data_IF_111416049616
#
_entry.id   IF_111416049616
#
_cell.length_a   1.000
_cell.length_b   1.000
_cell.length_c   1.000
_cell.angle_alpha   90.00
_cell.angle_beta   90.00
_cell.angle_gamma   90.00
#
_symmetry.space_group_name_H-M   'P 1'
#
loop_
_entity.id
_entity.type
_entity.pdbx_description
1 polymer ?
#
# COMPACT_ATOMS: atom_id res chain seq x y z
N UNK A 1 8.53 -25.89 -5.24
CA UNK A 1 9.01 -27.35 -5.97
C UNK A 1 8.28 -26.98 -7.42
N UNK A 2 7.25 -26.51 -7.61
CA UNK A 2 6.85 -27.07 -8.98
C UNK A 2 7.82 -25.95 -10.06
N UNK A 3 8.31 -25.02 -9.82
CA UNK A 3 9.07 -24.08 -10.34
C UNK A 3 10.29 -24.39 -10.84
N UNK A 4 10.91 -25.44 -9.48
CA UNK A 4 12.06 -26.07 -9.85
C UNK A 4 12.07 -27.22 -10.77
N UNK A 5 10.58 -27.92 -10.55
CA UNK A 5 10.33 -29.07 -11.72
C UNK A 5 10.08 -28.78 -12.94
N UNK A 6 9.51 -27.60 -13.38
CA UNK A 6 9.93 -27.32 -14.56
C UNK A 6 11.20 -26.45 -15.37
N UNK A 7 11.75 -26.24 -14.30
CA UNK A 7 13.52 -25.90 -15.12
C UNK A 7 13.72 -27.16 -15.28
N UNK A 8 13.61 -28.46 -14.32
CA UNK A 8 14.50 -29.49 -14.38
C UNK A 8 14.19 -30.16 -15.72
N UNK A 9 12.73 -30.04 -16.34
CA UNK A 9 12.55 -30.64 -17.69
C UNK A 9 13.19 -29.85 -18.66
N UNK A 10 14.50 -29.16 -18.49
CA UNK A 10 14.60 -28.42 -19.53
C UNK A 10 13.84 -26.60 -19.75
N UNK A 11 13.47 -26.55 -19.63
CA UNK A 11 12.94 -25.04 -19.18
C UNK A 11 13.55 -23.80 -18.51
N UNK A 12 13.72 -22.79 -19.31
CA UNK A 12 14.21 -21.75 -18.42
C UNK A 12 12.97 -20.67 -18.05
N UNK A 13 13.49 -20.72 -16.32
CA UNK A 13 12.44 -20.25 -15.29
C UNK A 13 12.52 -18.69 -15.23
N UNK A 14 12.23 -17.92 -15.64
CA UNK A 14 12.28 -16.47 -14.97
C UNK A 14 11.49 -15.69 -13.90
N UNK A 15 11.45 -15.40 -12.68
CA UNK A 15 10.75 -14.93 -11.66
C UNK A 15 10.85 -13.70 -11.03
N UNK A 16 10.36 -12.61 -11.24
CA UNK A 16 10.45 -11.57 -10.71
C UNK A 16 9.71 -12.01 -9.46
N UNK A 17 10.97 -11.52 -8.24
CA UNK A 17 10.07 -11.70 -7.01
C UNK A 17 10.72 -10.76 -6.17
N UNK A 18 10.33 -11.11 -4.62
CA UNK A 18 10.93 -10.47 -3.50
C UNK A 18 10.85 -11.25 -2.20
N UNK A 19 10.89 -12.24 -2.09
CA UNK A 19 10.49 -13.14 -0.89
C UNK A 19 12.20 -13.63 -0.75
N UNK A 20 12.17 -13.58 0.63
CA UNK A 20 13.92 -14.23 0.84
C UNK A 20 13.76 -15.76 0.39
N UNK A 21 12.60 -16.27 0.92
CA UNK A 21 12.95 -18.13 0.79
C UNK A 21 12.98 -18.15 -0.97
N UNK A 22 11.95 -17.67 -1.99
CA UNK A 22 11.72 -17.72 -2.79
C UNK A 22 13.36 -17.19 -3.84
N UNK A 23 13.98 -16.17 -3.23
CA UNK A 23 15.51 -16.11 -3.66
C UNK A 23 16.63 -16.78 -3.60
N UNK A 24 16.42 -17.37 -2.38
CA UNK A 24 17.57 -18.31 -1.61
C UNK A 24 17.31 -19.59 -2.31
N UNK A 25 16.26 -20.13 -2.84
CA UNK A 25 16.03 -21.11 -3.73
C UNK A 25 16.40 -20.80 -5.47
N UNK A 26 17.00 -19.88 -5.74
CA UNK A 26 16.87 -19.34 -7.12
C UNK A 26 18.25 -19.92 -7.41
N UNK A 27 18.47 -20.16 -8.70
CA UNK A 27 19.71 -20.61 -9.15
C UNK A 27 20.85 -19.55 -9.54
N UNK A 28 20.34 -18.61 -9.91
CA UNK A 28 20.78 -17.19 -10.25
C UNK A 28 19.64 -15.95 -9.93
N UNK A 29 20.55 -14.88 -9.48
CA UNK A 29 19.60 -13.68 -9.14
C UNK A 29 19.86 -12.82 -9.91
N UNK A 30 19.43 -12.10 -11.08
CA UNK A 30 19.95 -10.72 -11.36
C UNK A 30 19.15 -9.37 -10.69
N UNK A 31 20.12 -8.46 -9.91
CA UNK A 31 19.55 -7.31 -9.02
C UNK A 31 19.67 -6.09 -9.70
N UNK A 32 18.78 -5.59 -9.47
CA UNK A 32 18.21 -4.31 -10.99
C UNK A 32 17.56 -3.21 -9.20
N UNK A 33 18.74 -1.94 -9.39
CA UNK A 33 18.48 -1.10 -8.18
C UNK A 33 19.73 0.15 -9.24
N UNK A 34 20.40 0.53 -8.18
CA UNK A 34 20.22 0.58 -6.50
C UNK A 34 18.45 1.15 -5.76
N UNK A 35 17.81 2.36 -6.59
CA UNK A 35 16.84 2.58 -6.18
C UNK A 35 15.79 2.65 -6.85
N UNK A 36 14.56 3.29 -7.02
CA UNK A 36 13.47 3.02 -7.64
C UNK A 36 13.48 4.09 -9.02
N UNK A 37 12.86 4.03 -9.75
CA UNK A 37 12.63 4.83 -10.77
C UNK A 37 13.72 5.60 -11.33
N UNK A 38 14.16 7.17 -11.79
CA UNK A 38 15.27 7.90 -11.73
C UNK A 38 16.44 7.19 -11.54
N UNK A 39 16.47 6.74 -10.24
CA UNK A 39 17.64 6.04 -9.83
C UNK A 39 18.05 4.39 -9.47
N UNK A 40 17.05 4.21 -10.46
CA UNK A 40 16.77 2.55 -10.94
C UNK A 40 17.27 2.37 -11.84
N UNK A 41 16.86 1.13 -12.49
CA UNK A 41 17.16 0.54 -13.71
C UNK A 41 18.94 -0.17 -13.72
N UNK A 42 19.90 -0.21 -12.76
CA UNK A 42 20.67 -0.53 -13.44
C UNK A 42 21.33 -2.14 -13.13
N UNK A 43 22.12 -2.80 -13.52
CA UNK A 43 22.24 -4.36 -12.87
C UNK A 43 23.19 -3.60 -11.86
N UNK A 44 22.87 -4.40 -9.99
CA UNK A 44 24.00 -3.81 -9.42
C UNK A 44 24.73 -5.28 -8.85
N UNK A 45 23.89 -6.61 -8.87
CA UNK A 45 24.67 -7.46 -9.02
C UNK A 45 23.77 -8.78 -9.77
N UNK A 46 24.56 -10.02 -10.00
CA UNK A 46 24.51 -10.95 -10.84
C UNK A 46 25.24 -12.18 -10.07
N UNK A 47 23.97 -13.27 -10.14
CA UNK A 47 25.09 -14.27 -9.39
C UNK A 47 24.36 -15.26 -8.49
N UNK A 48 24.70 -16.32 -8.17
CA UNK A 48 24.42 -16.91 -6.61
C UNK A 48 23.91 -16.50 -5.70
N UNK A 49 22.75 -16.64 -4.52
CA UNK A 49 21.97 -16.39 -3.82
C UNK A 49 23.14 -16.09 -2.68
N UNK A 50 24.05 -16.62 -3.10
CA UNK A 50 25.54 -16.38 -1.75
C UNK A 50 26.19 -15.58 -2.03
N UNK A 51 26.35 -15.21 -4.04
CA UNK A 51 27.46 -14.17 -3.90
C UNK A 51 26.82 -13.24 -4.22
N UNK A 52 24.97 -12.57 -4.44
CA UNK A 52 24.48 -11.40 -4.00
C UNK A 52 24.30 -11.12 -2.12
N UNK A 53 24.69 -12.02 -2.03
CA UNK A 53 24.46 -12.07 0.21
C UNK A 53 25.89 -10.97 0.34
N UNK A 54 26.94 -11.31 -0.41
CA UNK A 54 28.31 -10.72 -0.10
C UNK A 54 28.51 -9.21 -0.76
N UNK A 55 27.35 -8.80 -1.47
CA UNK A 55 27.84 -7.96 -2.36
C UNK A 55 26.94 -7.01 -1.60
N UNK A 56 28.21 -5.94 -0.55
CA UNK A 56 27.53 -4.80 -0.03
C UNK A 56 27.00 -3.69 -0.88
N UNK A 57 27.08 -3.54 -2.16
CA UNK A 57 26.40 -2.71 -2.60
C UNK A 57 24.88 -2.98 -3.18
N UNK A 58 24.74 -4.27 -2.84
CA UNK A 58 22.97 -4.77 -3.21
C UNK A 58 22.43 -4.71 -2.04
N UNK A 59 21.09 -4.18 -2.03
CA UNK A 59 19.97 -3.98 -1.12
C UNK A 59 19.67 -5.09 -0.87
N UNK A 60 19.74 -6.11 -1.58
CA UNK A 60 18.81 -7.62 -1.58
C UNK A 60 19.86 -8.13 -0.96
N UNK A 61 21.01 -7.89 -1.21
CA UNK A 61 22.27 -8.71 -0.91
C UNK A 61 22.35 -8.25 0.40
N UNK A 62 22.19 -7.63 1.35
CA UNK A 62 22.46 -7.01 2.63
C UNK A 62 21.17 -7.72 3.45
N UNK A 63 20.05 -7.70 2.62
CA UNK A 63 18.78 -8.78 3.24
C UNK A 63 19.10 -10.05 3.30
N UNK A 64 19.37 -10.46 2.04
CA UNK A 64 19.63 -11.99 2.05
C UNK A 64 20.99 -12.34 3.12
N UNK A 65 22.02 -11.15 3.39
CA UNK A 65 23.06 -11.72 4.38
C UNK A 65 22.74 -11.72 5.56
N UNK A 66 21.66 -11.19 6.29
CA UNK A 66 20.81 -10.74 7.66
C UNK A 66 21.50 -9.24 8.23
N UNK A 67 22.51 -8.92 7.61
CA UNK A 67 23.03 -7.67 7.83
C UNK A 67 21.85 -6.64 7.80
N UNK A 68 20.87 -6.38 7.36
CA UNK A 68 19.82 -5.66 7.47
C UNK A 68 18.36 -6.55 7.56
N UNK A 69 17.44 -6.37 8.35
CA UNK A 69 16.18 -7.05 8.97
C UNK A 69 15.08 -6.15 8.94
N UNK A 70 13.82 -6.38 9.48
CA UNK A 70 12.69 -5.52 9.78
C UNK A 70 13.09 -5.97 11.42
N UNK A 71 13.04 -4.70 12.16
CA UNK A 71 13.46 -5.19 13.67
C UNK A 71 12.24 -5.50 14.39
N UNK A 72 12.52 -6.71 15.06
CA UNK A 72 11.23 -6.97 15.92
C UNK A 72 10.48 -5.99 17.04
N UNK A 73 9.93 -5.28 17.37
CA UNK A 73 9.71 -4.08 18.43
C UNK A 73 10.05 -4.84 19.81
N UNK A 74 10.79 -4.46 20.34
CA UNK A 74 10.99 -4.44 21.70
C UNK A 74 9.80 -4.46 22.99
N UNK A 75 9.38 -3.84 22.72
CA UNK A 75 8.07 -3.16 23.57
C UNK A 75 6.82 -4.02 22.41
N UNK A 76 6.07 -4.55 22.96
CA UNK A 76 4.50 -4.97 22.37
C UNK A 76 3.33 -4.04 23.03
N UNK A 77 2.74 -3.10 22.29
CA UNK A 77 1.45 -2.59 22.64
C UNK A 77 0.13 -3.90 23.27
N UNK A 78 0.11 -3.10 24.43
CA UNK A 78 -0.93 -4.55 25.25
C UNK A 78 -2.69 -4.22 25.05
N UNK A 79 -3.29 -4.95 24.78
CA UNK A 79 -4.53 -5.01 24.57
C UNK A 79 -5.27 -3.86 25.90
N UNK A 80 -6.11 -2.87 25.57
CA UNK A 80 -6.76 -2.27 26.49
C UNK A 80 -8.42 -3.17 26.62
N UNK A 81 -9.02 -2.30 27.32
CA UNK A 81 -10.53 -2.76 27.90
C UNK A 81 -11.06 -2.05 26.66
N UNK A 82 -10.94 -2.11 25.33
CA UNK A 82 -11.47 -1.62 24.52
C UNK A 82 -11.79 -2.84 22.92
N UNK A 83 -12.81 -3.46 22.94
CA UNK A 83 -12.75 -4.83 21.28
C UNK A 83 -13.56 -3.89 21.10
N UNK A 84 -13.40 -4.61 19.68
CA UNK A 84 -14.32 -4.66 18.15
C UNK A 84 -14.66 -6.65 18.70
N UNK A 85 -15.76 -6.94 18.62
CA UNK A 85 -16.39 -8.38 18.87
C UNK A 85 -17.22 -8.54 17.81
N UNK A 86 -16.13 -9.29 16.86
CA UNK A 86 -17.54 -10.44 15.86
C UNK A 86 -18.47 -11.13 16.32
N UNK A 87 -19.52 -11.89 16.61
CA UNK A 87 -20.02 -12.57 17.11
C UNK A 87 -21.01 -13.44 15.80
N UNK A 88 -20.42 -14.91 16.16
CA UNK A 88 -21.22 -15.92 15.28
C UNK A 88 -20.83 -15.62 14.01
N UNK A 89 -19.95 -15.39 13.29
CA UNK A 89 -19.10 -14.95 12.00
C UNK A 89 -19.55 -16.97 11.30
N UNK A 90 -20.37 -16.81 10.46
CA UNK A 90 -20.96 -17.95 9.74
C UNK A 90 -21.18 -18.18 8.29
N UNK A 91 -20.39 -16.73 7.31
CA UNK A 91 -20.38 -16.61 6.24
C UNK A 91 -19.19 -17.13 5.64
N UNK A 92 -19.79 -18.02 4.19
CA UNK A 92 -18.94 -19.00 3.37
C UNK A 92 -18.56 -20.26 4.43
N UNK A 93 -17.08 -20.36 4.19
CA UNK A 93 -16.61 -21.63 5.14
C UNK A 93 -16.50 -21.10 7.00
N UNK A 94 -16.48 -19.68 6.94
CA UNK A 94 -16.57 -19.60 8.70
C UNK A 94 -17.17 -20.55 10.00
N UNK A 95 -16.88 -21.27 10.37
CA UNK A 95 -17.63 -22.21 11.84
C UNK A 95 -18.40 -21.35 12.36
N UNK A 96 -18.97 -20.49 12.41
CA UNK A 96 -19.63 -20.31 13.59
C UNK A 96 -19.07 -19.46 14.54
N UNK A 97 -17.73 -18.43 14.20
CA UNK A 97 -16.65 -18.15 15.64
C UNK A 97 -17.32 -16.50 15.57
N UNK A 98 -16.72 -16.61 17.20
CA UNK A 98 -17.12 -15.49 18.05
C UNK A 98 -14.98 -14.98 17.57
N UNK A 99 -14.84 -13.51 17.10
CA UNK A 99 -13.51 -12.91 16.76
C UNK A 99 -13.40 -11.66 17.48
N UNK A 100 -12.43 -11.54 18.56
CA UNK A 100 -12.31 -10.30 19.26
C UNK A 100 -11.14 -9.48 18.43
N UNK A 101 -10.95 -8.28 18.31
CA UNK A 101 -10.32 -7.34 17.72
C UNK A 101 -9.59 -6.13 18.64
N UNK A 102 -8.58 -6.39 19.76
CA UNK A 102 -8.44 -5.34 20.10
C UNK A 102 -8.20 -3.95 19.81
N UNK A 103 -8.62 -2.53 20.78
CA UNK A 103 -8.93 -1.89 19.46
C UNK A 103 -7.22 -0.81 19.86
N UNK A 104 -6.90 -0.21 19.33
CA UNK A 104 -5.71 0.58 19.31
C UNK A 104 -4.08 -0.28 19.39
N UNK A 105 -4.63 -1.57 18.64
CA UNK A 105 -3.44 -1.79 18.36
C UNK A 105 -3.29 -2.30 16.71
N UNK A 106 -1.94 -2.91 16.87
CA UNK A 106 -1.30 -3.07 15.31
C UNK A 106 -1.90 -4.69 14.92
N UNK A 107 -3.17 -5.03 14.50
CA UNK A 107 -3.27 -6.15 14.19
C UNK A 107 -3.70 -7.77 13.28
N UNK A 108 -2.63 -8.42 13.12
CA UNK A 108 -2.58 -8.98 11.47
C UNK A 108 -3.36 -10.36 11.80
N UNK A 109 -4.47 -10.44 10.99
CA UNK A 109 -5.18 -11.87 10.46
C UNK A 109 -4.51 -12.85 9.37
N UNK A 110 -3.94 -13.70 9.58
CA UNK A 110 -2.80 -14.73 9.22
C UNK A 110 -3.74 -16.27 8.92
N UNK A 111 -3.12 -16.82 8.26
CA UNK A 111 -3.53 -18.25 7.87
C UNK A 111 -3.73 -18.52 6.59
N UNK A 112 -3.63 -19.68 6.25
CA UNK A 112 -3.75 -20.38 4.59
C UNK A 112 -4.43 -19.94 3.58
N UNK A 113 -4.19 -19.66 2.87
CA UNK A 113 -5.12 -19.29 1.81
C UNK A 113 -6.23 -19.92 1.63
N UNK A 114 -7.69 -19.09 1.89
CA UNK A 114 -9.06 -20.03 1.76
C UNK A 114 -9.44 -20.60 3.27
N UNK A 115 -8.63 -19.52 4.26
CA UNK A 115 -9.25 -19.81 5.49
C UNK A 115 -9.84 -19.00 6.15
N UNK A 116 -10.77 -18.07 5.29
CA UNK A 116 -11.77 -17.24 5.69
C UNK A 116 -10.89 -15.92 5.71
N UNK A 117 -9.86 -15.35 5.66
CA UNK A 117 -9.73 -14.08 6.56
C UNK A 117 -10.55 -13.27 5.36
N UNK A 118 -10.25 -13.11 4.38
CA UNK A 118 -10.74 -11.65 3.68
C UNK A 118 -12.14 -11.66 4.30
N UNK A 119 -13.08 -13.02 4.16
CA UNK A 119 -14.68 -13.00 4.48
C UNK A 119 -14.52 -12.70 5.71
N UNK A 120 -13.78 -12.85 6.91
CA UNK A 120 -13.88 -12.57 8.39
C UNK A 120 -13.75 -11.00 8.58
N UNK A 121 -12.72 -10.21 7.86
CA UNK A 121 -12.06 -8.89 7.42
C UNK A 121 -13.26 -8.04 7.01
N UNK A 122 -13.31 -8.80 5.32
CA UNK A 122 -13.61 -7.42 4.39
C UNK A 122 -15.23 -7.65 4.71
N UNK A 123 -15.96 -9.18 4.01
CA UNK A 123 -17.10 -8.94 4.36
C UNK A 123 -17.82 -9.06 5.27
N UNK A 124 -17.52 -9.47 6.27
CA UNK A 124 -18.04 -9.39 7.98
C UNK A 124 -17.57 -8.29 8.75
N UNK A 125 -16.71 -7.78 9.31
CA UNK A 125 -15.91 -6.99 9.87
C UNK A 125 -16.38 -5.17 9.51
N UNK A 126 -15.19 -5.61 8.24
CA UNK A 126 -15.86 -4.08 7.39
C UNK A 126 -16.81 -3.33 7.23
N UNK A 127 -17.95 -4.65 6.00
CA UNK A 127 -19.59 -4.28 6.06
C UNK A 127 -20.61 -3.76 7.11
N UNK A 128 -20.05 -4.68 8.53
CA UNK A 128 -20.87 -4.54 9.88
C UNK A 128 -20.57 -3.38 10.44
N UNK A 129 -19.12 -3.05 10.82
CA UNK A 129 -18.89 -1.60 11.36
C UNK A 129 -19.18 -0.66 10.49
N UNK A 130 -19.16 -0.65 8.99
CA UNK A 130 -19.60 0.49 8.35
C UNK A 130 -21.04 0.64 8.15
N UNK A 131 -21.64 -0.53 8.52
CA UNK A 131 -23.84 0.00 8.45
C UNK A 131 -23.44 0.18 10.15
N UNK A 132 -23.06 -0.27 11.03
CA UNK A 132 -23.23 0.15 12.10
C UNK A 132 -23.09 1.78 12.30
N UNK A 133 -21.81 2.52 11.92
CA UNK A 133 -21.51 3.78 11.35
C UNK A 133 -22.57 4.10 10.70
N UNK A 134 -23.67 3.66 10.32
CA UNK A 134 -24.52 4.29 9.00
C UNK A 134 -23.68 4.96 7.77
N UNK A 135 -22.78 3.88 7.32
CA UNK A 135 -21.86 4.29 5.98
C UNK A 135 -22.61 3.70 4.94
N UNK A 136 -22.59 4.02 3.84
CA UNK A 136 -23.03 3.14 2.65
C UNK A 136 -22.08 1.85 2.20
N UNK A 137 -22.29 0.83 2.75
CA UNK A 137 -21.52 -0.57 1.79
C UNK A 137 -22.38 -1.07 1.73
N UNK A 138 -22.12 -2.07 0.98
CA UNK A 138 -22.68 -4.20 0.77
C UNK A 138 -23.08 -4.22 2.17
N UNK A 139 -23.85 -5.17 1.81
CA UNK A 139 -24.61 -5.89 2.92
C UNK A 139 -23.62 -6.94 3.74
N UNK A 140 -23.05 -6.76 4.89
CA UNK A 140 -21.99 -7.38 5.74
C UNK A 140 -22.82 -9.27 5.64
N UNK A 141 -21.60 -9.92 5.44
CA UNK A 141 -22.22 -11.40 5.63
C UNK A 141 -22.51 -11.94 6.52
N UNK A 142 -22.99 -13.32 7.15
CA UNK A 142 -24.11 -14.09 7.89
C UNK A 142 -22.70 -13.74 9.25
N UNK A 143 -23.35 -13.15 10.45
CA UNK A 143 -23.01 -12.97 11.95
C UNK A 143 -23.93 -12.85 12.22
N UNK A 144 -24.00 -12.84 13.48
CA UNK A 144 -24.92 -12.09 14.91
C UNK A 144 -25.17 -11.13 14.82
N UNK A 145 -23.75 -10.38 15.24
CA UNK A 145 -23.64 -9.12 16.27
C UNK A 145 -22.00 -8.78 15.60
N UNK A 146 -22.12 -7.28 15.67
CA UNK A 146 -20.53 -6.72 16.15
C UNK A 146 -21.16 -5.65 17.08
N UNK A 147 -20.07 -5.95 17.92
CA UNK A 147 -19.87 -5.24 19.56
C UNK A 147 -18.67 -4.42 19.90
N UNK A 148 -18.94 -3.28 20.33
CA UNK A 148 -17.43 -2.54 20.65
C UNK A 148 -17.57 -0.97 19.57
N UNK A 149 -18.53 -0.63 18.58
CA UNK A 149 -18.37 0.25 16.91
C UNK A 149 -18.36 1.40 17.98
N UNK A 150 -18.78 1.75 19.14
CA UNK A 150 -19.20 2.67 19.60
C UNK A 150 -17.85 3.19 20.16
N UNK A 151 -16.64 2.51 20.01
CA UNK A 151 -15.24 3.44 20.25
C UNK A 151 -14.64 3.39 18.84
N UNK A 152 -15.17 3.43 18.06
CA UNK A 152 -14.85 3.93 16.76
C UNK A 152 -15.81 4.85 16.16
N UNK A 153 -15.07 5.91 15.01
CA UNK A 153 -15.60 7.07 14.62
C UNK A 153 -15.35 6.87 13.14
N UNK A 154 -14.67 5.75 12.68
CA UNK A 154 -14.64 5.72 10.95
C UNK A 154 -13.79 4.45 10.64
N UNK A 155 -14.22 3.97 9.74
CA UNK A 155 -13.94 2.71 9.01
C UNK A 155 -12.90 3.42 7.71
N UNK A 156 -11.95 2.91 7.19
CA UNK A 156 -10.74 2.94 6.18
C UNK A 156 -10.31 1.50 5.50
N UNK A 157 -11.07 0.98 4.50
CA UNK A 157 -10.37 0.06 3.65
C UNK A 157 -9.78 0.63 2.64
N UNK A 158 -8.20 0.46 3.08
CA UNK A 158 -7.31 0.41 1.66
C UNK A 158 -7.17 -0.96 1.18
N UNK A 159 -7.57 -1.01 -0.26
CA UNK A 159 -7.23 -1.91 -0.90
C UNK A 159 -6.54 -1.76 -2.07
N UNK A 160 -6.41 -2.59 -3.07
CA UNK A 160 -5.47 -2.43 -4.19
C UNK A 160 -6.23 -2.06 -5.38
N UNK A 161 -7.78 -2.24 -5.36
CA UNK A 161 -8.59 -1.49 -6.50
C UNK A 161 -7.66 0.12 -7.03
N UNK A 162 -7.87 0.58 -8.33
CA UNK A 162 -7.31 1.59 -8.72
C UNK A 162 -7.82 2.74 -8.31
N UNK A 163 -6.90 3.55 -8.05
CA UNK A 163 -7.21 5.04 -7.39
C UNK A 163 -8.19 5.74 -8.44
N UNK A 164 -8.50 5.16 -9.54
CA UNK A 164 -9.61 6.14 -10.98
C UNK A 164 -9.95 5.10 -11.85
N UNK A 165 -10.36 5.25 -12.94
CA UNK A 165 -10.64 4.68 -14.27
C UNK A 165 -10.34 5.19 -15.34
N UNK A 166 -9.97 6.33 -15.55
CA UNK A 166 -9.48 7.23 -16.57
C UNK A 166 -8.58 8.50 -16.43
N UNK A 167 -7.42 8.55 -17.04
CA UNK A 167 -6.17 8.96 -16.97
C UNK A 167 -6.27 10.24 -16.53
N UNK A 168 -7.64 10.77 -16.23
CA UNK A 168 -7.01 12.12 -14.96
C UNK A 168 -7.36 12.02 -13.99
N UNK A 169 -7.42 10.54 -13.54
CA UNK A 169 -6.97 10.23 -12.34
C UNK A 169 -5.61 10.45 -12.03
N UNK A 170 -5.00 10.55 -11.29
CA UNK A 170 -3.64 10.62 -11.03
C UNK A 170 -3.66 11.26 -9.11
N UNK A 171 -1.96 10.63 -8.88
CA UNK A 171 -1.48 10.60 -7.32
C UNK A 171 -1.93 12.07 -6.82
N UNK A 172 -1.42 13.12 -7.54
CA UNK A 172 -1.61 14.46 -7.33
C UNK A 172 -3.63 14.96 -6.77
N UNK A 173 -3.53 14.04 -8.07
CA UNK A 173 -5.85 14.87 -7.82
C UNK A 173 -6.51 14.05 -6.65
N UNK A 174 -6.08 12.59 -6.58
CA UNK A 174 -6.39 11.78 -5.76
C UNK A 174 -6.03 12.29 -4.06
N UNK A 175 -4.73 12.31 -4.08
CA UNK A 175 -4.21 12.74 -2.47
C UNK A 175 -4.71 14.81 -2.70
N UNK A 176 -5.40 15.41 -3.32
CA UNK A 176 -5.73 16.79 -3.44
C UNK A 176 -4.35 17.50 -3.22
N UNK A 177 -3.43 17.28 -3.60
CA UNK A 177 -2.15 18.30 -3.58
C UNK A 177 -2.29 18.71 -4.75
N UNK A 178 -3.09 18.51 -5.69
CA UNK A 178 -3.25 19.29 -6.66
C UNK A 178 -4.08 20.92 -6.46
N UNK A 179 -4.70 20.54 -5.89
CA UNK A 179 -5.81 21.50 -5.31
C UNK A 179 -4.46 22.74 -4.90
N UNK A 180 -3.62 22.67 -4.13
CA UNK A 180 -2.86 23.19 -3.37
C UNK A 180 -1.77 23.38 -4.60
N UNK A 181 -1.33 22.97 -5.40
CA UNK A 181 -0.71 23.51 -6.58
C UNK A 181 -1.48 24.60 -7.34
N UNK A 182 -2.63 24.11 -7.99
CA UNK A 182 -3.18 25.36 -8.59
C UNK A 182 -3.69 26.28 -7.87
N UNK A 183 -3.52 26.77 -6.33
CA UNK A 183 -3.51 27.61 -6.12
C UNK A 183 -2.19 28.39 -5.57
N UNK A 184 -1.07 28.03 -5.62
CA UNK A 184 -0.07 28.59 -5.86
C UNK A 184 0.41 28.89 -7.44
N UNK A 185 -0.10 28.43 -8.48
CA UNK A 185 0.11 28.79 -9.71
C UNK A 185 -0.47 29.78 -9.92
N UNK A 186 -1.80 30.19 -9.49
CA UNK A 186 -2.88 30.78 -10.05
C UNK A 186 -2.56 32.47 -8.86
N UNK A 187 -1.84 32.26 -7.74
CA UNK A 187 -1.60 33.01 -7.49
C UNK A 187 0.08 33.89 -7.67
N UNK A 188 0.72 33.46 -8.73
CA UNK A 188 2.10 34.03 -9.26
C UNK A 188 1.60 35.15 -10.13
N UNK A 189 2.52 36.22 -10.05
CA UNK A 189 2.15 37.94 -10.80
C UNK A 189 1.49 37.37 -11.98
N UNK A 190 2.07 36.91 -12.83
CA UNK A 190 1.61 37.02 -14.81
C UNK A 190 -0.17 35.89 -14.36
N UNK A 191 -0.38 35.09 -13.61
CA UNK A 191 -1.51 34.46 -13.27
C UNK A 191 -2.71 35.68 -13.03
N UNK A 192 -2.35 36.31 -12.24
CA UNK A 192 -3.32 37.78 -11.42
C UNK A 192 -2.99 38.66 -12.62
N UNK A 193 -2.68 39.22 -13.04
CA UNK A 193 -2.06 40.22 -14.26
C UNK A 193 -3.28 39.68 -15.46
N UNK A 194 -3.39 38.17 -15.72
CA UNK A 194 -4.44 37.56 -16.56
C UNK A 194 -5.79 37.13 -16.12
N UNK A 195 -5.91 37.04 -14.99
CA UNK A 195 -6.76 37.30 -14.32
C UNK A 195 -7.11 35.47 -14.31
N UNK A 196 -6.64 34.94 -13.63
CA UNK A 196 -6.59 33.47 -14.07
C UNK A 196 -6.81 32.66 -12.67
N UNK A 197 -7.77 32.19 -12.44
CA UNK A 197 -7.95 31.71 -11.14
C UNK A 197 -7.22 30.12 -10.66
N UNK A 198 -7.66 29.76 -10.07
CA UNK A 198 -7.41 28.29 -9.69
C UNK A 198 -7.63 27.08 -10.55
N UNK A 199 -8.89 27.59 -11.48
CA UNK A 199 -9.97 26.59 -12.15
C UNK A 199 -9.15 26.74 -13.32
N UNK A 200 -8.45 27.78 -13.49
CA UNK A 200 -7.63 27.89 -15.20
C UNK A 200 -6.82 26.52 -15.53
N UNK A 201 -6.02 26.43 -13.71
CA UNK A 201 -5.06 25.13 -13.88
C UNK A 201 -5.50 23.85 -14.19
N UNK A 202 -6.99 23.49 -14.18
CA UNK A 202 -7.63 22.60 -14.03
C UNK A 202 -7.17 21.79 -15.36
N UNK A 203 -6.78 20.61 -15.15
CA UNK A 203 -7.14 19.77 -16.38
C UNK A 203 -8.51 19.26 -16.86
N UNK A 204 -8.89 19.71 -15.87
CA UNK A 204 -11.01 18.24 -15.94
C UNK A 204 -12.04 19.43 -16.19
N UNK A 205 -11.74 21.28 -15.88
CA UNK A 205 -12.05 22.25 -16.13
C UNK A 205 -11.96 23.08 -17.51
N UNK A 206 -13.69 23.20 -18.15
CA UNK A 206 -12.67 24.26 -19.79
C UNK A 206 -12.22 24.79 -19.35
N UNK A 207 -11.39 26.09 -20.60
CA UNK A 207 -11.05 27.42 -20.39
C UNK A 207 -9.34 27.17 -20.25
N UNK A 208 -8.76 25.80 -19.01
CA UNK A 208 -7.40 26.05 -19.26
C UNK A 208 -7.09 24.75 -19.92
N UNK A 209 -7.84 23.68 -19.95
CA UNK A 209 -7.27 22.35 -20.67
C UNK A 209 -7.22 22.02 -21.93
N UNK A 210 -6.51 21.49 -22.85
CA UNK A 210 -6.40 21.44 -24.07
C UNK A 210 -7.79 20.18 -24.43
N UNK A 211 -8.49 20.99 -25.20
CA UNK A 211 -9.73 20.80 -25.76
C UNK A 211 -10.04 19.56 -26.85
N UNK A 212 -8.59 19.21 -27.42
CA UNK A 212 -8.29 17.82 -28.00
C UNK A 212 -8.72 16.40 -27.16
N UNK A 213 -8.09 16.61 -26.77
CA UNK A 213 -7.82 15.41 -25.53
C UNK A 213 -8.72 15.52 -24.09
N UNK A 214 -9.31 16.50 -24.21
CA UNK A 214 -10.08 17.06 -23.16
C UNK A 214 -9.35 17.20 -21.59
N UNK A 215 -8.27 17.50 -21.77
CA UNK A 215 -7.38 17.59 -20.22
C UNK A 215 -6.85 16.03 -20.36
N UNK A 216 -7.40 14.98 -20.96
CA UNK A 216 -6.72 13.69 -20.46
C UNK A 216 -5.25 13.31 -20.56
N UNK A 217 -4.85 13.89 -22.06
CA UNK A 217 -3.39 14.31 -22.37
C UNK A 217 -2.81 13.49 -23.27
N UNK A 218 -3.79 12.18 -23.21
CA UNK A 218 -3.81 10.98 -24.15
C UNK A 218 -5.25 10.89 -24.45
N UNK A 219 -5.36 10.23 -26.24
CA UNK A 219 -6.59 10.14 -27.20
C UNK A 219 -6.81 8.48 -26.58
N UNK A 220 -8.02 7.67 -26.79
CA UNK A 220 -8.32 6.69 -25.94
C UNK A 220 -8.43 6.06 -28.00
N UNK A 221 -7.72 4.96 -28.45
CA UNK A 221 -8.21 4.18 -29.55
C UNK A 221 -8.97 2.98 -29.48
N UNK A 222 -10.11 2.73 -29.37
CA UNK A 222 -11.02 1.26 -29.71
C UNK A 222 -10.66 0.88 -30.29
N UNK A 223 -10.18 -0.64 -29.71
CA UNK A 223 -10.03 -1.63 -30.91
C UNK A 223 -11.02 -2.67 -30.67
N UNK A 224 -11.66 -3.19 -31.63
CA UNK A 224 -12.88 -4.20 -31.13
C UNK A 224 -12.68 -5.18 -30.75
N UNK A 225 -11.51 -6.37 -30.67
CA UNK A 225 -10.80 -7.40 -30.29
C UNK A 225 -9.62 -7.31 -29.55
N UNK A 226 -9.36 -6.18 -29.26
CA UNK A 226 -7.95 -5.89 -28.19
C UNK A 226 -8.26 -4.75 -27.31
N UNK A 227 -7.51 -4.72 -26.57
CA UNK A 227 -7.55 -3.92 -25.38
C UNK A 227 -7.32 -2.62 -25.90
N UNK A 228 -8.13 -1.62 -25.26
CA UNK A 228 -8.09 -0.14 -25.66
C UNK A 228 -6.63 0.44 -25.53
N UNK A 229 -6.20 0.94 -26.60
CA UNK A 229 -4.56 1.92 -26.44
C UNK A 229 -5.26 2.84 -26.12
N UNK A 230 -4.07 3.93 -25.38
CA UNK A 230 -3.75 5.10 -25.19
C UNK A 230 -2.36 5.83 -25.96
N UNK A 231 -3.12 6.89 -26.85
CA UNK A 231 -1.53 7.65 -27.41
C UNK A 231 -1.61 9.09 -27.58
N UNK A 232 -0.59 9.39 -27.07
CA UNK A 232 -0.48 10.64 -26.71
C UNK A 232 -1.15 11.86 -27.85
N UNK A 233 -1.85 13.09 -26.94
CA UNK A 233 -2.35 13.70 -27.77
C UNK A 233 -1.86 14.21 -28.34
N UNK A 234 -1.78 14.83 -30.07
CA UNK A 234 -1.39 15.14 -31.26
C UNK A 234 -1.19 16.62 -31.51
N UNK A 235 -2.51 17.42 -30.37
CA UNK A 235 -2.68 18.84 -29.97
C UNK A 235 -1.58 19.25 -28.82
N UNK A 236 -1.61 18.92 -28.09
CA UNK A 236 -1.06 19.40 -26.52
C UNK A 236 -0.02 18.13 -26.04
N UNK A 237 0.52 18.02 -27.01
CA UNK A 237 1.79 16.13 -27.05
C UNK A 237 2.03 15.90 -25.54
N UNK A 238 0.71 15.73 -24.84
CA UNK A 238 0.81 14.95 -23.51
C UNK A 238 0.51 15.86 -22.29
N UNK A 239 0.72 16.93 -22.45
CA UNK A 239 0.96 18.45 -21.62
C UNK A 239 -0.54 19.09 -20.58
N UNK A 240 -1.77 18.32 -21.45
CA UNK A 240 -2.79 18.42 -20.96
C UNK A 240 -3.61 19.45 -21.51
N UNK A 241 -2.76 20.90 -21.05
CA UNK A 241 -3.31 22.09 -21.58
C UNK A 241 -3.07 22.72 -22.21
N UNK A 242 -3.91 24.16 -22.67
CA UNK A 242 -3.53 25.15 -23.75
C UNK A 242 -2.59 25.94 -23.65
N UNK A 243 -1.81 26.40 -24.95
CA UNK A 243 -0.56 27.10 -24.70
C UNK A 243 -1.01 27.83 -23.93
N UNK A 244 -1.74 29.01 -23.74
CA UNK A 244 -2.25 30.16 -22.61
C UNK A 244 -1.77 29.94 -21.22
N UNK A 245 -2.02 28.87 -20.85
CA UNK A 245 -2.04 28.12 -19.51
C UNK A 245 -0.71 27.82 -19.60
N UNK A 246 -0.22 27.06 -20.15
CA UNK A 246 1.49 27.09 -19.96
C UNK A 246 2.54 27.93 -20.07
N UNK A 247 1.98 28.89 -20.51
CA UNK A 247 3.10 29.99 -20.93
C UNK A 247 3.30 30.59 -19.09
N UNK A 248 2.09 30.33 -18.32
CA UNK A 248 2.01 30.42 -16.59
C UNK A 248 3.16 29.58 -16.07
N UNK A 249 4.19 30.35 -15.40
CA UNK A 249 5.42 29.31 -14.77
C UNK A 249 5.42 29.88 -13.44
N UNK A 250 5.22 29.08 -11.99
CA UNK A 250 6.07 28.96 -11.20
C UNK A 250 7.48 28.49 -10.88
N UNK A 251 8.39 29.13 -10.33
CA UNK A 251 9.54 28.56 -10.17
C UNK A 251 10.73 28.13 -11.47
N UNK A 252 10.30 28.68 -12.88
CA UNK A 252 10.51 28.82 -13.95
C UNK A 252 9.85 27.58 -14.57
N UNK A 253 8.85 26.55 -13.89
CA UNK A 253 8.35 25.46 -14.26
C UNK A 253 6.68 25.45 -14.57
N UNK A 254 6.22 25.22 -15.87
CA UNK A 254 4.65 25.51 -16.02
C UNK A 254 4.05 24.02 -15.32
N UNK A 255 2.90 24.15 -15.35
CA UNK A 255 1.91 23.51 -14.62
C UNK A 255 2.17 21.82 -15.24
N UNK A 256 2.38 21.30 -16.51
CA UNK A 256 2.20 20.73 -16.39
C UNK A 256 3.61 19.88 -16.27
N UNK A 257 4.63 20.45 -16.64
CA UNK A 257 6.03 20.26 -16.24
C UNK A 257 6.12 19.64 -14.88
N UNK A 258 4.92 20.33 -13.37
CA UNK A 258 5.23 20.19 -12.03
C UNK A 258 4.38 18.67 -12.03
N UNK A 259 3.42 18.33 -13.11
CA UNK A 259 2.72 17.14 -12.68
C UNK A 259 3.84 16.06 -13.74
N UNK A 260 4.76 16.25 -14.33
CA UNK A 260 6.04 15.40 -15.13
C UNK A 260 6.93 14.79 -13.61
N UNK A 261 6.91 15.58 -12.67
CA UNK A 261 7.54 15.86 -11.53
C UNK A 261 7.29 14.38 -11.20
N UNK A 262 8.70 13.63 -10.57
CA UNK A 262 8.13 12.54 -9.27
C UNK A 262 8.17 13.22 -8.09
N UNK A 263 7.04 12.69 -7.48
CA UNK A 263 6.92 12.85 -5.81
C UNK A 263 8.39 13.36 -4.76
N UNK A 264 9.44 13.03 -4.84
CA UNK A 264 10.77 13.46 -4.88
C UNK A 264 11.09 14.73 -4.78
N UNK A 265 10.92 14.64 -6.57
CA UNK A 265 11.59 16.20 -7.25
C UNK A 265 10.47 17.08 -6.74
N UNK A 266 8.70 17.42 -6.66
CA UNK A 266 8.08 17.92 -6.35
C UNK A 266 8.11 18.39 -4.94
N UNK A 267 8.89 17.24 -3.86
CA UNK A 267 8.80 17.66 -2.58
C UNK A 267 9.78 18.49 -2.15
N UNK A 268 11.04 18.73 -2.69
CA UNK A 268 12.45 19.76 -3.01
C UNK A 268 11.92 21.07 -3.90
N UNK A 269 11.18 20.73 -4.89
CA UNK A 269 10.48 22.02 -5.36
C UNK A 269 9.11 22.71 -4.75
N UNK A 270 8.89 22.37 -3.99
CA UNK A 270 7.46 22.83 -3.27
C UNK A 270 7.84 22.61 -1.41
N UNK A 271 9.17 22.83 -0.99
CA UNK A 271 10.10 22.51 0.28
C UNK A 271 9.30 24.04 0.89
N UNK A 272 9.26 24.91 0.50
CA UNK A 272 8.65 26.15 1.37
C UNK A 272 7.39 26.32 1.08
N UNK A 273 6.16 25.52 0.72
CA UNK A 273 4.66 25.47 0.59
C UNK A 273 4.32 24.47 1.59
N UNK A 274 4.31 24.72 2.80
CA UNK A 274 3.82 23.80 3.82
C UNK A 274 2.71 22.95 3.65
N UNK A 275 1.03 23.32 3.02
CA UNK A 275 0.68 22.77 2.25
C UNK A 275 0.69 21.27 1.44
N UNK A 276 1.34 21.58 0.67
CA UNK A 276 2.17 20.74 -0.63
C UNK A 276 2.85 19.90 -0.11
N UNK A 277 4.21 20.41 0.78
CA UNK A 277 4.68 19.63 1.32
C UNK A 277 4.79 18.72 2.12
N UNK A 278 3.59 19.09 2.88
CA UNK A 278 2.98 17.89 4.16
C UNK A 278 2.10 16.29 3.37
N UNK A 279 1.56 17.08 2.01
CA UNK A 279 0.84 16.12 1.47
C UNK A 279 2.11 14.99 0.38
N UNK A 280 3.04 15.34 -0.49
CA UNK A 280 3.84 14.74 -0.68
C UNK A 280 4.92 14.30 0.31
N UNK A 281 5.49 14.77 1.06
CA UNK A 281 5.77 14.04 2.12
C UNK A 281 4.92 12.83 2.80
N UNK A 282 3.43 12.64 2.49
CA UNK A 282 2.91 11.36 3.03
C UNK A 282 3.29 10.44 2.10
N UNK A 283 3.28 10.65 0.68
CA UNK A 283 3.46 10.01 -0.54
C UNK A 283 5.03 9.56 -0.37
N UNK A 284 5.78 10.44 -0.42
CA UNK A 284 7.34 9.53 -0.15
C UNK A 284 7.19 8.86 0.94
N UNK A 285 6.96 9.04 2.20
CA UNK A 285 7.09 7.94 3.43
C UNK A 285 6.63 6.56 3.71
N UNK A 286 5.26 6.58 2.38
CA UNK A 286 4.94 4.80 1.93
C UNK A 286 5.89 4.61 0.77
N UNK A 287 6.67 5.17 0.65
CA UNK A 287 7.83 4.50 -0.80
C UNK A 287 7.74 5.03 -1.95
N UNK A 288 6.73 6.05 -2.18
CA UNK A 288 6.60 6.27 -3.75
C UNK A 288 6.87 7.34 -3.91
N UNK A 289 8.04 7.67 -3.78
CA UNK A 289 8.99 8.79 -4.34
C UNK A 289 9.52 8.88 -5.45
N UNK A 290 9.17 7.96 -6.06
CA UNK A 290 9.56 7.16 -7.37
C UNK A 290 8.53 8.02 -8.36
N UNK A 291 7.62 7.90 -8.43
CA UNK A 291 6.07 8.27 -9.18
C UNK A 291 5.87 9.42 -9.53
N UNK A 292 5.55 9.82 -10.70
CA UNK A 292 4.89 11.07 -11.17
C UNK A 292 3.40 11.81 -10.42
N UNK A 293 3.72 12.93 -10.22
CA UNK A 293 2.35 13.37 -9.72
C UNK A 293 1.64 13.01 -10.97
N UNK A 294 1.32 12.94 -11.90
CA UNK A 294 0.36 13.17 -12.96
C UNK A 294 0.55 11.78 -13.89
N UNK A 295 1.06 11.07 -13.11
CA UNK A 295 0.80 9.57 -13.49
C UNK A 295 -0.37 9.19 -13.39
N UNK A 296 -1.06 8.25 -14.81
CA UNK A 296 -2.00 8.42 -15.08
C UNK A 296 -2.69 7.00 -14.26
N UNK A 297 -3.68 6.56 -13.34
CA UNK A 297 -4.26 5.99 -12.37
C UNK A 297 -4.34 4.39 -13.40
N UNK A 298 -4.41 4.66 -14.93
CA UNK A 298 -4.16 3.09 -15.10
C UNK A 298 -3.10 2.24 -15.75
N UNK A 299 -1.96 3.82 -15.59
CA UNK A 299 -0.59 2.69 -15.49
C UNK A 299 -0.09 2.63 -13.92
N UNK A 300 -0.57 2.83 -12.89
CA UNK A 300 -0.65 2.31 -11.64
C UNK A 300 -0.79 0.75 -11.20
N UNK A 301 0.21 0.33 -9.97
CA UNK A 301 0.52 -1.19 -9.57
C UNK A 301 -1.04 -1.16 -8.67
N UNK A 302 -1.52 -2.32 -8.16
CA UNK A 302 -2.48 -1.80 -7.17
C UNK A 302 -1.59 -1.80 -5.69
N UNK A 303 -0.29 -2.35 -5.94
CA UNK A 303 0.51 -1.82 -4.14
C UNK A 303 0.58 -0.36 -4.33
N UNK A 304 0.50 0.26 -6.13
CA UNK A 304 0.44 1.93 -5.92
C UNK A 304 -0.63 2.44 -5.43
N UNK A 305 -1.63 1.98 -6.02
CA UNK A 305 -2.89 2.48 -5.62
C UNK A 305 -3.14 2.28 -4.29
N UNK A 306 -2.75 1.20 -3.74
CA UNK A 306 -3.10 1.07 -2.35
C UNK A 306 -2.22 1.37 -1.47
N UNK A 307 -0.81 2.38 -1.90
CA UNK A 307 -0.15 3.54 -1.24
C UNK A 307 -0.29 4.34 -1.17
N UNK A 308 -0.73 5.16 -2.15
CA UNK A 308 -1.34 6.42 -2.69
C UNK A 308 -2.35 6.76 -1.83
N UNK A 309 -3.53 5.55 -1.46
CA UNK A 309 -4.82 5.89 -0.67
C UNK A 309 -4.15 5.68 0.72
N UNK A 310 -3.32 5.30 1.20
CA UNK A 310 -2.99 5.31 2.43
C UNK A 310 -2.26 6.61 2.67
N UNK A 311 -1.29 6.68 1.90
CA UNK A 311 -0.46 8.56 1.76
C UNK A 311 -2.19 9.64 2.02
N UNK A 312 -2.96 9.60 1.26
CA UNK A 312 -3.91 10.36 1.49
C UNK A 312 -4.84 10.52 2.90
N UNK A 313 -4.89 8.73 3.35
CA UNK A 313 -5.34 9.18 4.89
C UNK A 313 -4.53 9.70 5.88
N UNK A 314 -3.41 9.34 5.49
CA UNK A 314 -2.07 9.97 6.53
C UNK A 314 -2.42 11.70 6.51
N UNK A 315 -2.27 11.81 5.36
CA UNK A 315 -2.11 13.80 5.19
C UNK A 315 -3.40 14.19 5.87
N UNK A 316 -4.85 12.95 6.25
CA UNK A 316 -5.77 13.92 7.03
C UNK A 316 -5.49 13.66 8.41
N UNK A 317 -6.31 14.76 9.60
CA UNK A 317 -6.24 15.20 10.77
C UNK A 317 -6.69 13.65 11.49
N UNK A 318 -6.26 13.02 12.14
CA UNK A 318 -6.29 11.79 12.78
C UNK A 318 -7.36 12.35 14.04
N UNK A 319 -8.20 10.78 14.40
CA UNK A 319 -9.41 11.36 15.22
C UNK A 319 -8.69 10.30 16.46
N UNK A 320 -8.12 9.38 16.30
CA UNK A 320 -7.54 8.25 17.12
C UNK A 320 -8.38 7.15 17.26
N UNK A 321 -9.41 7.37 16.72
CA UNK A 321 -10.93 6.05 16.68
C UNK A 321 -10.89 5.85 15.53
N UNK A 322 -10.10 5.99 14.40
CA UNK A 322 -10.33 5.09 13.17
C UNK A 322 -9.68 3.72 12.94
N UNK A 323 -10.73 2.92 12.04
CA UNK A 323 -10.12 1.84 12.14
C UNK A 323 -9.60 1.77 10.53
N UNK A 324 -8.55 0.89 10.41
CA UNK A 324 -7.48 0.73 9.23
C UNK A 324 -7.75 -0.37 8.78
N UNK A 325 -8.31 -0.79 7.70
CA UNK A 325 -8.46 -2.21 7.34
C UNK A 325 -7.63 -2.79 5.91
N UNK A 326 -6.18 -3.29 5.70
CA UNK A 326 -5.36 -3.65 5.05
C UNK A 326 -5.52 -5.02 4.13
N UNK A 327 -5.72 -5.03 3.20
CA UNK A 327 -5.43 -6.59 2.68
C UNK A 327 -4.35 -6.44 1.99
N UNK A 328 -3.10 -7.44 2.35
CA UNK A 328 -1.80 -7.86 1.94
C UNK A 328 -0.98 -6.61 0.99
N UNK A 329 -0.68 -5.64 2.21
CA UNK A 329 0.30 -4.71 1.74
C UNK A 329 1.16 -4.63 1.25
N UNK A 330 1.70 -5.50 1.54
CA UNK A 330 3.05 -5.76 1.06
C UNK A 330 3.56 -6.80 -0.10
N UNK A 331 2.32 -7.29 -0.68
CA UNK A 331 2.31 -7.92 -2.15
C UNK A 331 3.52 -6.83 -3.05
N UNK A 332 4.23 -7.51 -3.60
CA UNK A 332 5.37 -6.97 -4.64
C UNK A 332 6.36 -6.25 -3.87
N UNK A 333 6.45 -5.60 -2.93
CA UNK A 333 7.38 -4.64 -2.19
C UNK A 333 8.71 -5.34 -1.79
N UNK A 334 9.32 -4.75 -2.11
CA UNK A 334 11.04 -5.17 -1.29
C UNK A 334 11.15 -4.75 0.10
N UNK A 335 12.02 -5.83 0.79
CA UNK A 335 12.25 -5.50 2.23
C UNK A 335 12.07 -4.47 2.40
N UNK A 336 12.80 -3.32 2.14
CA UNK A 336 13.07 -1.64 1.96
C UNK A 336 11.97 -1.41 2.12
N UNK A 337 11.12 -1.52 1.00
CA UNK A 337 9.46 -0.63 0.94
C UNK A 337 8.76 -0.90 2.13
N UNK A 338 8.96 -2.34 2.37
CA UNK A 338 8.29 -2.71 3.73
C UNK A 338 8.26 -2.28 4.87
N UNK A 339 9.55 -2.10 5.14
CA UNK A 339 10.39 -1.74 6.13
C UNK A 339 9.51 -0.02 6.39
N UNK A 340 9.31 0.61 5.47
CA UNK A 340 9.10 1.74 5.02
C UNK A 340 7.65 1.87 5.74
N UNK A 341 7.07 1.17 4.78
CA UNK A 341 5.67 1.43 4.96
C UNK A 341 5.07 0.90 6.74
N UNK A 342 5.36 -0.73 7.00
CA UNK A 342 5.32 -0.94 8.63
C UNK A 342 5.72 0.61 9.95
N UNK A 343 6.68 1.55 9.37
CA UNK A 343 6.96 2.52 10.01
C UNK A 343 6.11 3.58 10.09
N UNK A 344 4.85 3.55 8.94
CA UNK A 344 4.22 4.35 8.35
C UNK A 344 2.52 3.83 9.37
N UNK A 345 2.40 2.27 9.23
CA UNK A 345 1.29 1.77 10.13
C UNK A 345 1.25 2.08 11.54
N UNK A 346 2.64 1.69 11.92
CA UNK A 346 2.79 2.07 13.42
C UNK A 346 2.62 3.23 13.75
N UNK A 347 2.87 4.72 13.08
CA UNK A 347 2.62 5.82 13.53
C UNK A 347 1.26 6.30 13.71
N UNK A 348 0.10 5.53 13.00
CA UNK A 348 -1.33 5.19 12.68
C UNK A 348 -1.46 4.57 14.21
N UNK A 349 -1.02 3.72 14.24
CA UNK A 349 -1.45 3.35 15.94
C UNK A 349 -0.91 3.57 17.13
N UNK A 350 0.38 4.65 16.88
CA UNK A 350 1.11 5.61 17.95
C UNK A 350 -0.37 6.62 18.21
N UNK A 351 -1.00 7.01 16.99
CA UNK A 351 -2.00 8.47 17.04
C UNK A 351 -3.45 7.59 17.66
N UNK A 352 -3.48 6.43 18.13
CA UNK A 352 -4.85 6.36 18.74
C UNK A 352 -5.33 5.34 18.13
N UNK A 353 -4.99 5.00 16.63
CA UNK A 353 -6.30 4.26 15.85
C UNK A 353 -5.60 2.63 15.51
N UNK A 354 -6.82 1.91 15.12
CA UNK A 354 -6.35 0.27 15.07
C UNK A 354 -6.55 0.16 13.67
N UNK A 355 -5.56 -0.66 13.26
CA UNK A 355 -4.46 -1.17 12.19
C UNK A 355 -4.90 -2.97 12.07
N UNK A 356 -5.89 -2.99 11.20
CA UNK A 356 -6.19 -4.86 10.99
C UNK A 356 -5.67 -4.99 9.47
N UNK A 357 -4.76 -5.84 9.40
CA UNK A 357 -4.39 -6.21 8.40
C UNK A 357 -4.31 -7.75 7.70
N UNK A 358 -4.86 -8.24 6.83
CA UNK A 358 -4.55 -9.45 6.30
C UNK A 358 -3.56 -9.83 5.66
N UNK A 359 -2.42 -10.14 6.17
CA UNK A 359 -1.05 -10.54 5.95
C UNK A 359 -0.08 -11.78 5.47
N UNK A 360 0.42 -12.34 5.14
CA UNK A 360 1.13 -13.65 4.44
C UNK A 360 2.92 -13.33 4.98
N UNK A 361 3.34 -12.15 4.95
CA UNK A 361 4.70 -11.77 5.08
C UNK A 361 5.33 -11.65 6.66
N UNK A 362 5.62 -12.32 6.81
CA UNK A 362 6.43 -12.78 8.38
C UNK A 362 7.46 -11.74 9.14
N UNK A 363 8.19 -11.07 8.06
CA UNK A 363 8.53 -9.33 8.54
C UNK A 363 7.11 -8.17 9.22
N UNK A 364 5.87 -8.51 8.62
CA UNK A 364 5.15 -8.04 9.08
C UNK A 364 4.38 -8.59 10.18
N UNK A 365 4.32 -9.55 10.08
CA UNK A 365 3.39 -10.31 11.36
C UNK A 365 4.13 -10.44 12.39
N UNK A 366 5.64 -10.42 12.33
CA UNK A 366 6.69 -10.22 13.75
C UNK A 366 6.46 -9.20 14.42
N UNK A 367 6.10 -8.26 13.67
CA UNK A 367 6.15 -6.73 14.48
C UNK A 367 4.49 -6.48 14.62
N UNK A 368 3.88 -7.34 14.85
CA UNK A 368 2.04 -6.51 15.07
C UNK A 368 2.11 -6.91 16.74
N UNK A 369 1.32 -6.23 17.05
CA UNK A 369 0.77 -6.26 18.44
C UNK A 369 -0.24 -7.67 18.81
N UNK A 370 -0.78 -8.01 17.70
CA UNK A 370 -1.94 -9.04 18.16
C UNK A 370 -2.12 -9.74 16.90
N UNK A 371 -2.01 -11.25 16.63
CA UNK A 371 -2.45 -11.96 15.75
C UNK A 371 -3.56 -12.54 16.12
N UNK A 372 -4.43 -12.72 14.71
CA UNK A 372 -5.59 -13.49 14.86
C UNK A 372 -5.40 -14.94 13.48
N UNK A 373 -5.47 -16.30 13.84
CA UNK A 373 -4.57 -16.93 13.25
C UNK A 373 -5.81 -17.76 12.88
N UNK A 374 -6.58 -17.92 11.48
CA UNK A 374 -7.12 -18.35 10.80
C UNK A 374 -6.77 -19.78 10.08
N UNK A 375 -7.65 -20.88 10.21
CA UNK A 375 -7.36 -22.13 9.93
C UNK A 375 -8.08 -23.72 10.39
N UNK A 376 -7.61 -24.72 10.61
CA UNK A 376 -6.20 -25.00 10.19
C UNK A 376 -5.94 -25.07 8.79
N UNK A 377 -6.77 -25.31 8.07
CA UNK A 377 -7.08 -25.61 5.99
C UNK A 377 -7.47 -24.34 5.51
N UNK A 378 -7.83 -24.60 4.22
CA UNK A 378 -8.52 -23.81 3.09
C UNK A 378 -9.74 -24.23 3.02
N UNK A 379 -10.54 -23.71 2.55
CA UNK A 379 -12.04 -24.26 2.31
C UNK A 379 -12.87 -24.75 3.65
N UNK A 380 -13.41 -25.83 3.41
CA UNK A 380 -14.04 -26.40 4.22
C UNK A 380 -13.87 -27.14 5.26
N UNK A 381 -12.15 -27.13 5.45
CA UNK A 381 -11.50 -27.59 6.08
C UNK A 381 -10.83 -26.85 7.17
N UNK A 382 -11.28 -24.67 6.88
CA UNK A 382 -10.58 -23.96 7.35
C UNK A 382 -12.10 -23.11 8.48
N UNK A 383 -11.62 -21.56 8.40
CA UNK A 383 -12.64 -21.34 9.08
C UNK A 383 -12.74 -21.07 10.65
N UNK A 384 -12.29 -21.49 11.35
CA UNK A 384 -12.09 -21.67 13.05
C UNK A 384 -10.69 -20.63 13.29
N UNK A 385 -10.75 -20.70 14.29
CA UNK A 385 -9.42 -19.51 14.75
C UNK A 385 -8.51 -20.90 15.81
N UNK A 386 -7.33 -20.69 14.83
CA UNK A 386 -6.45 -21.71 15.37
C UNK A 386 -5.89 -21.39 16.74
N UNK A 387 -5.15 -19.77 16.12
CA UNK A 387 -4.50 -19.35 17.46
C UNK A 387 -5.11 -17.52 17.64
N UNK A 388 -4.59 -16.85 19.16
CA UNK A 388 -5.02 -15.46 18.75
C UNK A 388 -4.13 -15.29 20.32
N UNK A 389 -3.68 -14.09 19.75
CA UNK A 389 -2.59 -13.14 20.87
C UNK A 389 -1.37 -12.63 20.34
N UNK A 390 -0.06 -11.98 21.10
CA UNK A 390 0.62 -11.48 20.63
C UNK A 390 1.43 -12.75 19.51
N UNK A 391 2.78 -12.21 19.03
CA UNK A 391 2.92 -13.09 18.12
C UNK A 391 3.88 -13.94 19.04
N UNK A 392 4.57 -14.28 20.33
CA UNK A 392 5.35 -15.01 20.82
C UNK A 392 4.40 -15.56 21.57
N UNK A 393 3.01 -15.49 22.02
CA UNK A 393 1.90 -16.89 22.39
C UNK A 393 1.30 -17.36 21.04
N UNK A 394 1.08 -17.07 19.81
CA UNK A 394 0.87 -18.03 18.79
C UNK A 394 1.93 -18.93 18.42
N UNK A 395 2.94 -18.08 18.43
CA UNK A 395 4.90 -19.31 18.08
C UNK A 395 4.45 -20.64 18.80
N UNK A 396 3.54 -20.42 20.19
CA UNK A 396 3.85 -21.74 21.05
C UNK A 396 2.55 -22.74 20.37
N UNK A 397 1.99 -21.93 19.99
CA UNK A 397 0.78 -23.64 19.10
C UNK A 397 0.77 -23.94 18.67
N UNK A 398 1.02 -25.35 18.61
CA UNK A 398 1.33 -26.41 17.75
C UNK A 398 0.28 -26.46 15.95
N UNK A 399 -0.65 -26.29 16.57
CA UNK A 399 -1.83 -26.71 15.36
C UNK A 399 -1.56 -24.99 14.37
N UNK A 400 -0.71 -24.22 14.89
CA UNK A 400 -0.79 -22.66 13.86
C UNK A 400 0.58 -23.06 12.92
N UNK A 401 0.18 -23.13 11.79
CA UNK A 401 1.30 -22.81 10.69
C UNK A 401 1.62 -21.75 11.00
N UNK A 402 1.10 -20.72 10.70
CA UNK A 402 1.94 -18.79 11.32
C UNK A 402 2.84 -19.17 12.20
N UNK A 403 2.53 -19.84 13.57
CA UNK A 403 3.11 -20.25 14.38
C UNK A 403 4.31 -20.80 14.33
N UNK A 404 4.52 -21.76 13.81
CA UNK A 404 5.66 -22.89 13.63
C UNK A 404 6.61 -21.53 12.59
N UNK A 405 6.26 -20.86 11.82
CA UNK A 405 7.33 -19.99 11.35
C UNK A 405 7.80 -18.79 11.61
N UNK A 406 6.60 -18.52 13.03
CA UNK A 406 7.04 -17.22 13.54
C UNK A 406 8.24 -17.88 14.34
N UNK A 407 8.48 -19.21 15.23
CA UNK A 407 9.28 -19.42 16.09
C UNK A 407 10.93 -19.57 15.11
N UNK A 408 10.88 -19.55 14.11
CA UNK A 408 12.00 -19.52 13.25
C UNK A 408 12.84 -17.86 13.03
N UNK A 409 11.68 -16.98 13.31
CA UNK A 409 11.99 -15.67 13.25
C UNK A 409 12.53 -14.99 14.44
N UNK A 410 11.43 -15.24 15.82
CA UNK A 410 11.17 -14.71 16.86
C UNK A 410 12.27 -15.12 17.73
N UNK A 411 12.91 -13.97 18.90
CA UNK A 411 13.99 -14.87 19.68
C UNK A 411 13.16 -15.53 21.23
N UNK A 412 13.57 -16.76 20.98
CA UNK A 412 12.98 -17.80 22.03
C UNK A 412 13.15 -17.27 23.23
N UNK A 413 12.48 -17.21 24.07
CA UNK A 413 12.70 -16.76 25.50
C UNK A 413 13.38 -17.89 26.02
N UNK A 414 14.62 -17.57 26.11
CA UNK A 414 15.49 -18.38 26.49
C UNK A 414 17.00 -18.68 26.44
N UNK A 415 17.08 -17.98 24.88
CA UNK A 415 18.13 -18.07 24.65
C UNK A 415 19.18 -16.82 25.13
N UNK A 416 19.77 -17.19 26.39
CA UNK A 416 20.98 -15.49 26.59
C UNK A 416 22.07 -15.85 25.43
N UNK A 417 22.34 -14.90 25.01
CA UNK A 417 23.40 -14.53 24.05
C UNK A 417 24.89 -15.40 25.08
N UNK A 418 24.99 -15.89 24.34
CA UNK A 418 26.74 -16.67 24.94
C UNK A 418 27.34 -15.79 23.92
#
# INVERSE_FOLDING_TARGET
>A
RTLKRLRDLGNTVIVVEHDEETMRSADWIIDLGPGAGVHGGYVVATGTPEEIARCERSLTGQYLAGKRAIPIPTERRKPSDKWLIVRGAREHNLKNIDVKFPLGLFVCVTGVSGSGKSTLVEEILYRGVAWKLGLHAPKPGAHDDIEGVEHIDKVIVIDQSPIGRTPRSNPATYTKVFDDIRKVFAATPEARMRGYSPARFSFNLKGGRCEACQGQGKVKIEMHFLPDIYVPCDVCKGARYNKETLQVRYKGKNIAEVLEMTVEEALKFFENVPPIRHKLQTLYDVGLGYIKLGQPATELSGGEAQRIKLARELGRRATGRTLYILDEPTTGLHPEDVRKLLQVLHRLVDAGNTVVVIEHNLDVIKTADWIIDLGPEGGEGGGRIVAEGPPEAVATVEGSHTGQFLRRVLPMAGATLG
#
